data_IF_254679171590
#
_entry.id   IF_254679171590
#
_cell.length_a   1.000
_cell.length_b   1.000
_cell.length_c   1.000
_cell.angle_alpha   90.00
_cell.angle_beta   90.00
_cell.angle_gamma   90.00
#
_symmetry.space_group_name_H-M   'P 1'
#
loop_
_entity.id
_entity.type
_entity.pdbx_description
1 polymer ?
#
# COMPACT_ATOMS: atom_id res chain seq x y z
N UNK A 1 63.32 -11.45 -29.05
CA UNK A 1 64.59 -11.82 -28.25
C UNK A 1 63.64 -12.24 -26.83
N UNK A 2 63.99 -13.71 -26.72
CA UNK A 2 64.67 -14.12 -26.50
C UNK A 2 65.34 -14.41 -25.23
N UNK A 3 65.24 -15.40 -24.63
CA UNK A 3 65.94 -15.93 -23.71
C UNK A 3 65.21 -17.03 -22.24
N UNK A 4 64.56 -18.03 -22.43
CA UNK A 4 65.43 -19.30 -22.07
C UNK A 4 66.06 -19.47 -20.92
N UNK A 5 65.75 -20.38 -19.63
CA UNK A 5 66.49 -21.54 -19.94
C UNK A 5 66.12 -22.20 -18.41
N UNK A 6 66.57 -22.80 -17.39
CA UNK A 6 66.55 -24.45 -17.67
C UNK A 6 66.63 -25.12 -16.47
N UNK A 7 65.74 -25.82 -16.37
CA UNK A 7 66.11 -27.49 -15.72
C UNK A 7 67.19 -27.39 -14.20
N UNK A 8 66.69 -28.79 -13.32
CA UNK A 8 67.58 -29.03 -11.96
C UNK A 8 66.64 -30.34 -11.83
N UNK A 9 66.59 -31.27 -11.96
CA UNK A 9 66.54 -32.88 -11.59
C UNK A 9 67.37 -33.54 -10.86
N UNK A 10 66.76 -34.10 -9.84
CA UNK A 10 67.57 -35.41 -9.63
C UNK A 10 66.73 -36.02 -8.14
N UNK A 11 66.17 -37.08 -8.20
CA UNK A 11 66.79 -38.39 -7.78
C UNK A 11 67.21 -39.17 -6.68
N UNK A 12 66.88 -40.03 -6.05
CA UNK A 12 67.66 -40.68 -5.43
C UNK A 12 66.39 -41.48 -4.68
N UNK A 13 65.92 -42.40 -3.97
CA UNK A 13 66.13 -43.72 -4.49
C UNK A 13 66.50 -44.35 -2.90
N UNK A 14 65.74 -45.46 -2.38
CA UNK A 14 65.86 -46.66 -1.48
C UNK A 14 66.16 -46.18 0.13
N UNK A 15 65.62 -47.33 0.55
CA UNK A 15 65.53 -48.78 1.13
C UNK A 15 64.64 -48.96 2.37
N UNK A 16 64.60 -50.71 2.04
CA UNK A 16 63.50 -51.09 2.40
C UNK A 16 64.07 -52.32 3.96
N UNK A 17 63.06 -52.70 4.64
CA UNK A 17 63.24 -53.81 5.26
C UNK A 17 62.49 -53.85 6.67
N UNK A 18 61.30 -55.01 6.62
CA UNK A 18 61.09 -55.92 6.83
C UNK A 18 59.89 -56.43 8.19
N UNK A 19 59.00 -56.74 7.73
CA UNK A 19 58.22 -58.31 8.15
C UNK A 19 57.83 -57.86 9.30
N UNK A 20 56.85 -58.44 10.20
CA UNK A 20 56.82 -59.23 11.13
C UNK A 20 55.18 -59.95 11.11
N UNK A 21 54.57 -60.99 11.02
CA UNK A 21 53.67 -61.63 10.78
C UNK A 21 52.44 -62.19 11.51
N UNK A 22 51.18 -61.80 12.21
CA UNK A 22 50.11 -62.37 12.29
C UNK A 22 50.19 -63.50 13.69
N UNK A 23 49.08 -63.44 14.74
CA UNK A 23 47.98 -63.98 13.94
C UNK A 23 47.15 -63.61 14.99
N UNK A 24 45.60 -63.72 13.97
CA UNK A 24 44.19 -63.96 14.77
C UNK A 24 43.98 -64.89 15.66
N UNK A 25 42.80 -64.95 16.34
CA UNK A 25 41.91 -65.64 16.89
C UNK A 25 40.22 -65.42 16.85
N UNK A 26 39.84 -66.39 16.15
CA UNK A 26 38.17 -66.39 16.04
C UNK A 26 37.23 -66.23 17.34
N UNK A 27 36.12 -65.70 16.97
CA UNK A 27 34.54 -66.31 17.25
C UNK A 27 34.69 -66.36 19.07
N UNK A 28 33.60 -65.37 19.58
CA UNK A 28 32.25 -66.18 20.21
C UNK A 28 31.63 -65.00 21.21
N UNK A 29 30.34 -65.28 21.17
CA UNK A 29 29.42 -64.22 21.70
C UNK A 29 29.72 -64.08 23.03
N UNK A 30 29.06 -62.41 23.57
CA UNK A 30 28.55 -62.23 24.19
C UNK A 30 27.22 -60.82 23.75
N UNK A 31 25.83 -61.20 23.94
CA UNK A 31 25.24 -60.20 24.07
C UNK A 31 24.70 -59.55 25.10
N UNK A 32 25.36 -57.94 25.12
CA UNK A 32 24.77 -57.38 26.02
C UNK A 32 24.12 -55.90 25.52
N UNK A 33 23.01 -55.78 25.46
CA UNK A 33 22.27 -54.59 25.40
C UNK A 33 22.72 -53.34 25.33
N UNK A 34 22.70 -52.09 24.57
CA UNK A 34 22.85 -50.95 24.98
C UNK A 34 21.69 -50.19 23.73
N UNK A 35 20.88 -49.82 24.97
CA UNK A 35 19.86 -48.78 24.55
C UNK A 35 19.94 -47.91 24.15
N UNK A 36 19.80 -47.94 22.31
CA UNK A 36 19.66 -46.12 21.43
C UNK A 36 19.03 -45.42 22.60
N UNK A 37 18.84 -44.37 23.55
CA UNK A 37 18.32 -43.55 23.56
C UNK A 37 18.17 -42.44 21.59
N UNK A 38 17.45 -42.79 20.82
CA UNK A 38 17.16 -42.09 19.98
C UNK A 38 16.24 -40.47 20.55
N UNK A 39 17.69 -39.93 20.55
CA UNK A 39 17.12 -38.30 20.23
C UNK A 39 16.53 -38.26 19.36
N UNK A 40 15.34 -37.62 19.03
CA UNK A 40 14.11 -36.62 18.50
C UNK A 40 14.24 -35.43 18.53
N UNK A 41 15.63 -35.58 17.27
CA UNK A 41 16.22 -34.24 17.34
C UNK A 41 14.66 -33.71 16.64
N UNK A 42 13.60 -33.11 17.33
CA UNK A 42 12.35 -32.42 15.80
C UNK A 42 13.28 -31.65 15.07
N UNK A 43 12.76 -32.03 13.81
CA UNK A 43 13.16 -31.42 12.55
C UNK A 43 12.17 -30.39 12.53
N UNK A 44 12.78 -29.47 12.45
CA UNK A 44 12.08 -28.09 12.04
C UNK A 44 11.08 -28.30 10.98
N UNK A 45 9.63 -28.54 11.53
CA UNK A 45 8.35 -28.53 10.09
C UNK A 45 8.61 -27.35 9.85
N UNK A 46 9.16 -27.96 8.41
CA UNK A 46 9.38 -26.65 7.04
C UNK A 46 7.67 -26.80 6.82
N UNK A 47 6.96 -25.56 7.02
CA UNK A 47 5.71 -25.78 6.82
C UNK A 47 6.07 -24.89 5.36
N UNK A 48 5.58 -25.66 4.54
CA UNK A 48 5.51 -26.15 3.03
C UNK A 48 4.24 -24.29 2.73
N UNK A 49 5.05 -23.29 2.49
CA UNK A 49 3.89 -22.29 2.03
C UNK A 49 2.87 -22.83 0.92
N UNK A 50 1.58 -22.73 1.27
CA UNK A 50 0.40 -22.73 0.79
C UNK A 50 1.12 -22.58 -0.97
N UNK A 51 0.63 -23.24 -1.88
CA UNK A 51 0.80 -23.22 -3.67
C UNK A 51 -0.09 -21.69 -3.44
N UNK A 52 0.71 -20.93 -4.46
CA UNK A 52 -0.63 -19.92 -4.99
C UNK A 52 -1.14 -20.46 -6.00
N UNK A 53 -2.78 -20.30 -6.11
CA UNK A 53 -3.32 -19.71 -7.34
C UNK A 53 -2.90 -19.73 -8.64
N UNK A 54 -2.59 -17.96 -8.06
CA UNK A 54 -1.98 -17.46 -9.20
C UNK A 54 -0.68 -16.60 -8.71
N UNK A 55 0.43 -17.22 -9.48
CA UNK A 55 1.68 -16.07 -9.12
C UNK A 55 1.92 -14.52 -9.77
N UNK A 56 1.80 -14.84 -10.84
CA UNK A 56 1.67 -13.80 -11.89
C UNK A 56 0.34 -12.68 -11.38
N UNK A 57 0.47 -11.66 -11.07
CA UNK A 57 -0.30 -10.82 -10.54
C UNK A 57 0.04 -9.38 -11.49
N UNK A 58 -1.42 -8.67 -12.19
CA UNK A 58 -1.37 -7.26 -12.45
C UNK A 58 -1.99 -6.91 -11.71
N UNK A 59 -1.47 -5.46 -10.99
CA UNK A 59 -2.16 -4.51 -10.15
C UNK A 59 -2.17 -3.21 -10.34
N UNK A 60 -3.39 -2.88 -10.71
CA UNK A 60 -3.82 -1.65 -11.20
C UNK A 60 -3.49 -0.49 -9.75
N UNK A 61 -3.18 0.83 -10.22
CA UNK A 61 -2.83 1.90 -9.30
C UNK A 61 -3.47 3.09 -9.91
N UNK A 62 -3.34 4.49 -9.23
CA UNK A 62 -4.02 5.45 -9.92
C UNK A 62 -2.59 6.66 -10.16
N UNK A 63 -1.63 6.74 -9.08
CA UNK A 63 -0.18 7.25 -9.33
C UNK A 63 0.65 6.91 -8.48
N UNK A 64 1.68 5.72 -8.53
CA UNK A 64 2.24 5.53 -7.58
C UNK A 64 3.03 6.34 -6.48
N UNK A 65 3.27 7.81 -7.19
CA UNK A 65 4.30 8.15 -6.15
C UNK A 65 3.15 9.22 -4.88
N UNK A 66 2.24 8.45 -5.07
CA UNK A 66 1.09 9.38 -3.76
C UNK A 66 1.45 8.73 -2.85
N UNK A 67 1.81 9.12 -1.66
CA UNK A 67 1.90 8.75 -0.15
C UNK A 67 0.79 7.62 0.50
N UNK A 68 -0.20 8.25 -0.50
CA UNK A 68 -1.40 7.20 -0.70
C UNK A 68 -1.40 5.80 -0.55
N UNK A 69 -0.13 5.54 -1.86
CA UNK A 69 0.36 4.05 -2.08
C UNK A 69 1.39 3.93 -1.42
N UNK A 70 2.18 4.79 -0.46
CA UNK A 70 3.47 4.48 0.51
C UNK A 70 3.51 2.57 0.85
N UNK A 71 2.59 2.24 1.89
CA UNK A 71 2.97 1.00 1.98
C UNK A 71 3.44 -0.22 0.69
N UNK A 72 2.35 -0.14 -0.52
CA UNK A 72 2.50 -1.47 -1.68
C UNK A 72 3.79 -0.62 -2.50
N UNK A 73 4.04 0.77 -2.27
CA UNK A 73 6.17 0.90 -2.61
C UNK A 73 6.93 0.33 -2.16
N UNK A 74 6.22 0.13 -0.67
CA UNK A 74 7.48 -0.12 0.60
C UNK A 74 7.69 -1.85 0.29
N UNK A 75 6.43 -2.46 0.20
CA UNK A 75 6.67 -3.77 -0.25
C UNK A 75 6.93 -4.36 -1.30
N UNK A 76 6.99 -3.49 -2.56
CA UNK A 76 7.77 -3.69 -3.58
C UNK A 76 9.12 -3.63 -3.66
N UNK A 77 9.50 -2.66 -3.42
CA UNK A 77 11.16 -1.97 -3.24
C UNK A 77 11.68 -3.36 -2.77
N UNK A 78 11.04 -3.29 -0.96
CA UNK A 78 11.94 -3.97 -0.37
C UNK A 78 11.45 -5.45 -0.22
N UNK A 79 11.09 -6.05 -1.97
CA UNK A 79 10.86 -7.47 -2.57
C UNK A 79 10.03 -8.26 -1.46
N UNK A 80 9.25 -7.81 -0.83
CA UNK A 80 8.38 -8.70 -0.06
C UNK A 80 7.57 -9.40 -0.47
N UNK A 81 6.53 -8.82 -1.83
CA UNK A 81 5.88 -9.34 -2.60
C UNK A 81 6.62 -10.79 -3.36
N UNK A 82 7.81 -10.60 -3.86
CA UNK A 82 8.47 -11.70 -3.93
C UNK A 82 8.90 -12.81 -3.26
N UNK A 83 9.60 -12.34 -1.96
CA UNK A 83 9.58 -13.32 -1.06
C UNK A 83 8.27 -14.41 -0.58
N UNK A 84 7.09 -13.78 -0.60
CA UNK A 84 5.81 -14.41 -0.73
C UNK A 84 5.81 -15.23 -2.17
N UNK A 85 6.58 -14.88 -3.05
CA UNK A 85 6.12 -15.97 -4.14
C UNK A 85 5.06 -15.47 -5.04
N UNK A 86 4.67 -13.97 -5.25
CA UNK A 86 4.19 -13.44 -6.06
C UNK A 86 5.35 -12.34 -7.30
N UNK A 87 4.39 -12.60 -8.42
CA UNK A 87 5.47 -12.12 -9.59
C UNK A 87 4.67 -11.04 -9.33
N UNK A 88 5.02 -9.70 -9.26
CA UNK A 88 3.79 -8.18 -9.42
C UNK A 88 4.12 -7.77 -10.29
N UNK A 89 3.44 -7.20 -11.35
CA UNK A 89 3.12 -6.08 -12.37
C UNK A 89 2.55 -4.94 -11.89
N UNK A 90 3.17 -3.76 -11.59
CA UNK A 90 2.32 -2.79 -11.41
C UNK A 90 1.96 -1.75 -12.36
N UNK A 91 1.22 -1.43 -12.78
CA UNK A 91 0.30 -1.12 -13.95
C UNK A 91 -0.24 1.01 -13.06
N UNK A 92 0.52 1.66 -13.88
CA UNK A 92 -0.12 3.47 -13.55
C UNK A 92 -1.54 3.58 -14.70
N UNK A 93 -2.51 3.51 -14.13
CA UNK A 93 -3.56 4.37 -14.92
C UNK A 93 -3.92 5.59 -15.10
N UNK A 94 -3.35 6.54 -13.92
CA UNK A 94 -2.88 7.96 -14.52
C UNK A 94 -4.20 8.61 -13.48
N UNK A 95 -5.34 8.16 -13.27
CA UNK A 95 -6.73 8.74 -12.44
C UNK A 95 -7.24 7.18 -11.93
N UNK A 96 -7.78 7.65 -10.81
CA UNK A 96 -8.57 6.31 -9.57
C UNK A 96 -10.07 5.82 -10.67
N UNK A 97 -10.60 6.80 -11.62
CA UNK A 97 -11.11 6.03 -12.61
C UNK A 97 -10.89 5.25 -13.57
N UNK A 98 -9.63 5.29 -14.12
CA UNK A 98 -9.02 4.79 -15.18
C UNK A 98 -8.62 3.31 -14.47
N UNK A 99 -8.04 3.24 -13.25
CA UNK A 99 -7.67 1.75 -12.60
C UNK A 99 -9.08 1.16 -11.72
N UNK A 100 -10.14 1.68 -11.70
CA UNK A 100 -11.11 1.04 -11.24
C UNK A 100 -12.22 0.42 -12.84
N UNK A 101 -11.70 1.24 -14.06
CA UNK A 101 -12.05 0.37 -15.19
C UNK A 101 -11.79 -0.38 -15.68
N UNK A 102 -9.99 -0.47 -15.62
CA UNK A 102 -9.18 -1.82 -15.64
C UNK A 102 -9.25 -2.76 -14.66
N UNK A 103 -9.63 -2.50 -13.37
CA UNK A 103 -9.66 -3.86 -12.91
C UNK A 103 -11.35 -4.23 -13.03
N UNK A 104 -12.26 -3.48 -13.36
CA UNK A 104 -13.55 -4.19 -13.53
C UNK A 104 -14.12 -4.87 -15.01
N UNK A 105 -13.07 -4.41 -16.13
CA UNK A 105 -12.95 -4.85 -17.41
C UNK A 105 -12.41 -6.42 -17.31
N UNK A 106 -11.25 -6.24 -16.01
CA UNK A 106 -10.44 -7.75 -16.24
C UNK A 106 -9.00 -7.31 -16.87
N UNK A 107 -8.81 -6.06 -17.19
CA UNK A 107 -7.41 -6.00 -17.41
C UNK A 107 -6.22 -6.08 -16.21
N UNK A 108 -7.15 -5.49 -15.26
CA UNK A 108 -6.04 -6.31 -14.17
C UNK A 108 -6.36 -6.83 -12.91
N UNK A 109 -5.76 -7.73 -12.02
CA UNK A 109 -6.42 -8.94 -11.40
C UNK A 109 -6.65 -8.16 -10.25
N UNK A 110 -6.11 -7.16 -9.29
CA UNK A 110 -6.17 -6.16 -8.30
C UNK A 110 -6.01 -4.87 -8.76
N UNK A 111 -6.50 -3.83 -7.71
CA UNK A 111 -6.84 -2.35 -8.02
C UNK A 111 -5.89 -2.26 -6.74
N UNK A 112 -5.19 -1.68 -6.66
CA UNK A 112 -4.74 -0.60 -5.36
C UNK A 112 -5.23 0.34 -5.44
N UNK A 113 -6.49 0.83 -4.22
CA UNK A 113 -7.04 2.43 -4.40
C UNK A 113 -8.36 2.24 -3.52
N UNK A 114 -8.93 3.43 -3.52
CA UNK A 114 -10.05 3.47 -2.27
C UNK A 114 -11.16 2.57 -2.01
N UNK A 115 -11.55 2.46 -0.82
CA UNK A 115 -12.43 1.84 -0.23
C UNK A 115 -13.89 1.92 -0.64
N UNK A 116 -14.21 3.19 -0.78
CA UNK A 116 -14.74 3.79 -1.47
C UNK A 116 -15.44 2.79 -2.64
N UNK A 117 -15.16 2.63 -3.37
CA UNK A 117 -14.72 2.28 -5.01
C UNK A 117 -15.52 0.99 -4.84
N UNK A 118 -15.18 0.30 -3.74
CA UNK A 118 -15.73 -1.13 -3.50
C UNK A 118 -17.26 -0.96 -3.39
N UNK A 119 -17.67 -0.29 -2.43
CA UNK A 119 -19.17 0.43 -2.13
C UNK A 119 -19.74 0.56 -3.39
N UNK A 120 -19.26 1.43 -4.34
CA UNK A 120 -20.02 1.84 -5.21
C UNK A 120 -20.15 0.62 -6.17
N UNK A 121 -18.86 0.25 -6.30
CA UNK A 121 -19.39 -1.35 -6.92
C UNK A 121 -20.41 -2.01 -7.32
N UNK A 122 -20.40 -2.16 -5.55
CA UNK A 122 -21.70 -3.27 -5.02
C UNK A 122 -22.89 -2.81 -5.37
N UNK A 123 -23.49 -0.89 -5.08
CA UNK A 123 -24.30 -0.26 -5.55
C UNK A 123 -24.78 -1.36 -6.78
N UNK A 124 -24.04 -0.89 -7.77
CA UNK A 124 -24.40 -1.15 -8.98
C UNK A 124 -24.37 -2.40 -9.65
N UNK A 125 -24.16 -3.99 -8.23
CA UNK A 125 -23.94 -5.03 -8.19
C UNK A 125 -23.43 -5.52 -9.27
N UNK A 126 -21.87 -4.95 -8.78
CA UNK A 126 -20.48 -5.71 -9.06
C UNK A 126 -20.11 -6.03 -7.98
N UNK A 127 -19.79 -7.27 -8.07
CA UNK A 127 -19.44 -7.26 -6.60
C UNK A 127 -17.80 -7.81 -6.62
N UNK A 128 -17.20 -6.69 -5.99
CA UNK A 128 -15.45 -6.70 -5.43
C UNK A 128 -15.68 -6.71 -3.95
N UNK A 129 -14.26 -7.00 -3.42
CA UNK A 129 -14.22 -7.18 -1.65
C UNK A 129 -12.25 -6.50 -1.92
N UNK A 130 -12.50 -5.98 -0.67
CA UNK A 130 -10.75 -5.66 0.05
C UNK A 130 -10.82 -6.87 0.98
N UNK A 131 -9.29 -6.85 0.58
CA UNK A 131 -8.41 -8.01 1.54
C UNK A 131 -7.59 -7.73 2.19
N UNK A 132 -7.11 -6.65 2.15
CA UNK A 132 -6.21 -5.71 2.81
C UNK A 132 -6.29 -4.47 3.08
N UNK A 133 -6.37 -3.42 4.20
CA UNK A 133 -6.59 -1.90 4.29
C UNK A 133 -4.69 -1.44 4.26
N UNK A 134 -4.40 -0.39 3.59
CA UNK A 134 -3.77 0.01 3.39
C UNK A 134 -3.31 1.22 4.36
N UNK A 135 -4.66 2.34 4.41
CA UNK A 135 -4.74 3.29 4.84
C UNK A 135 -6.00 3.01 5.20
N UNK A 136 -5.96 3.98 6.55
CA UNK A 136 -7.29 4.04 7.55
C UNK A 136 -8.21 5.20 8.02
N UNK A 137 -7.12 6.37 7.15
CA UNK A 137 -7.43 7.49 6.95
C UNK A 137 -7.43 8.30 4.94
N UNK A 138 -8.32 9.57 4.73
CA UNK A 138 -8.18 9.54 3.07
C UNK A 138 -6.80 9.92 2.70
N UNK A 139 -6.02 10.94 3.69
CA UNK A 139 -4.90 11.20 3.03
C UNK A 139 -4.89 12.60 2.56
N UNK A 140 -6.00 13.29 2.36
CA UNK A 140 -6.24 14.49 1.84
C UNK A 140 -6.42 15.66 2.17
N UNK A 141 -6.24 16.87 2.00
CA UNK A 141 -6.66 18.22 2.77
C UNK A 141 -6.96 18.99 1.35
N UNK A 142 -8.02 19.96 2.24
CA UNK A 142 -8.75 20.90 1.56
C UNK A 142 -8.67 22.70 2.12
N UNK A 143 -8.03 22.92 0.82
CA UNK A 143 -7.30 24.29 1.58
C UNK A 143 -7.70 25.48 0.66
N UNK A 144 -7.72 26.68 1.11
CA UNK A 144 -8.14 27.86 -0.21
C UNK A 144 -6.88 28.03 -0.48
N UNK A 145 -6.22 28.64 -1.84
CA UNK A 145 -5.79 29.69 -2.68
C UNK A 145 -5.16 31.09 -1.50
N UNK A 146 -3.71 30.97 -0.98
CA UNK A 146 -3.04 32.36 -0.54
C UNK A 146 -3.43 33.41 -1.40
N UNK A 147 -3.53 33.17 -2.74
CA UNK A 147 -3.32 34.35 -3.36
C UNK A 147 -4.57 34.62 -4.21
N UNK A 148 -5.60 33.76 -4.40
CA UNK A 148 -7.26 34.34 -4.91
C UNK A 148 -8.12 34.86 -3.88
N UNK A 149 -7.78 33.88 -3.02
CA UNK A 149 -8.53 33.75 -1.41
C UNK A 149 -7.72 35.06 -0.41
N UNK A 150 -7.70 36.30 -0.72
CA UNK A 150 -7.11 36.55 0.75
C UNK A 150 -8.21 36.97 1.59
N UNK A 151 -7.64 36.64 2.86
CA UNK A 151 -8.60 37.25 4.11
C UNK A 151 -9.99 36.19 4.41
N UNK A 152 -9.83 34.99 3.84
CA UNK A 152 -10.75 33.74 3.49
C UNK A 152 -11.56 33.80 5.16
N UNK A 153 -12.64 34.05 5.68
CA UNK A 153 -13.24 33.32 6.88
C UNK A 153 -14.16 32.32 6.86
N UNK A 154 -15.12 32.03 6.00
CA UNK A 154 -16.06 30.88 6.00
C UNK A 154 -16.02 30.44 4.36
N UNK A 155 -16.80 28.89 4.43
CA UNK A 155 -16.56 27.97 3.53
C UNK A 155 -17.97 28.35 2.32
N UNK A 156 -19.05 29.66 3.13
CA UNK A 156 -19.57 30.54 2.17
C UNK A 156 -18.87 30.84 1.17
N UNK A 157 -17.75 31.75 0.87
CA UNK A 157 -17.02 32.50 0.25
C UNK A 157 -16.60 31.74 -1.10
N UNK A 158 -16.48 30.30 -0.72
CA UNK A 158 -16.29 29.28 -1.57
C UNK A 158 -17.09 29.33 -3.17
N UNK A 159 -19.12 29.93 -2.82
CA UNK A 159 -19.45 29.56 -4.00
C UNK A 159 -19.16 30.49 -5.07
N UNK A 160 -19.46 29.80 -6.08
CA UNK A 160 -19.15 30.11 -7.63
C UNK A 160 -17.40 29.93 -7.99
N UNK A 161 -16.35 29.83 -6.96
CA UNK A 161 -15.37 29.30 -7.02
C UNK A 161 -14.77 28.22 -7.92
N UNK A 162 -13.49 28.03 -7.92
CA UNK A 162 -12.97 26.92 -9.06
C UNK A 162 -11.99 26.44 -7.86
N UNK A 163 -12.68 24.98 -8.06
CA UNK A 163 -11.52 23.89 -6.54
C UNK A 163 -11.46 23.12 -7.44
N UNK A 164 -9.74 23.02 -7.75
CA UNK A 164 -9.22 21.66 -7.97
C UNK A 164 -9.46 20.51 -7.03
N UNK A 165 -9.71 19.55 -7.92
CA UNK A 165 -9.63 17.91 -7.64
C UNK A 165 -8.92 17.11 -8.72
N UNK A 166 -8.56 15.90 -7.69
CA UNK A 166 -7.62 15.10 -8.84
C UNK A 166 -8.34 14.76 -10.08
N UNK A 167 -9.63 14.22 -9.75
CA UNK A 167 -10.64 14.06 -10.85
C UNK A 167 -11.63 14.40 -10.50
N UNK A 168 -13.17 14.38 -10.82
CA UNK A 168 -14.24 14.61 -10.74
C UNK A 168 -14.49 13.17 -10.59
N UNK A 169 -15.28 12.85 -9.23
CA UNK A 169 -16.13 11.57 -9.02
C UNK A 169 -14.61 11.14 -7.80
N UNK A 170 -13.58 11.57 -7.87
CA UNK A 170 -12.45 11.33 -6.89
C UNK A 170 -12.80 11.04 -5.68
N UNK A 171 -11.64 10.27 -5.12
CA UNK A 171 -11.52 11.06 -3.34
C UNK A 171 -11.69 12.12 -2.55
N UNK A 172 -10.78 13.22 -3.92
CA UNK A 172 -10.87 14.29 -3.64
C UNK A 172 -11.84 15.51 -3.83
N UNK A 173 -12.47 14.65 -4.72
CA UNK A 173 -13.99 15.32 -5.34
C UNK A 173 -15.16 15.59 -4.06
N UNK A 174 -15.16 13.83 -3.50
CA UNK A 174 -16.02 13.62 -2.65
C UNK A 174 -15.45 14.65 -1.11
N UNK A 175 -14.57 14.68 -0.70
CA UNK A 175 -13.97 15.38 0.24
C UNK A 175 -14.02 16.70 0.15
N UNK A 176 -13.87 17.36 -0.70
CA UNK A 176 -13.90 18.98 -0.85
C UNK A 176 -15.96 19.16 -0.53
N UNK A 177 -16.86 18.47 -1.42
CA UNK A 177 -18.01 18.33 -1.75
C UNK A 177 -18.52 18.30 0.21
N UNK A 178 -18.25 17.10 0.67
CA UNK A 178 -18.43 16.95 1.96
C UNK A 178 -18.60 18.23 3.16
N UNK A 179 -16.74 18.70 2.63
CA UNK A 179 -16.81 19.69 3.68
C UNK A 179 -17.36 21.39 2.93
N UNK A 180 -17.64 21.30 1.80
CA UNK A 180 -18.68 22.09 1.23
C UNK A 180 -19.59 22.05 1.45
N UNK A 181 -20.76 21.07 1.66
CA UNK A 181 -21.94 20.40 2.66
C UNK A 181 -22.09 20.87 3.77
N UNK A 182 -20.82 21.39 4.64
CA UNK A 182 -20.91 21.34 5.68
C UNK A 182 -20.74 23.20 6.43
N UNK A 183 -20.62 23.57 5.17
CA UNK A 183 -20.19 24.66 5.22
C UNK A 183 -21.25 25.44 4.60
N UNK A 184 -23.06 24.84 3.92
CA UNK A 184 -23.93 25.27 3.78
C UNK A 184 -23.99 25.71 2.04
N UNK A 185 -22.32 25.02 1.51
CA UNK A 185 -22.25 25.59 0.22
C UNK A 185 -22.69 24.00 -0.86
N UNK A 186 -23.84 23.91 -1.68
CA UNK A 186 -23.79 22.48 -2.68
C UNK A 186 -22.42 22.54 -3.54
N UNK A 187 -22.05 21.63 -3.46
CA UNK A 187 -21.36 20.98 -4.82
C UNK A 187 -21.56 21.90 -6.42
N UNK A 188 -23.35 21.75 -6.55
CA UNK A 188 -23.70 22.02 -7.87
C UNK A 188 -23.66 23.92 -7.57
N UNK A 189 -22.92 24.75 -6.54
CA UNK A 189 -22.47 25.54 -6.63
C UNK A 189 -21.33 26.42 -6.46
N UNK A 190 -19.85 25.23 -6.77
CA UNK A 190 -19.47 25.38 -7.39
C UNK A 190 -18.34 25.11 -8.45
N UNK A 191 -17.45 25.68 -8.59
CA UNK A 191 -16.65 24.73 -10.27
C UNK A 191 -15.49 23.69 -10.41
N UNK A 192 -15.62 22.66 -9.95
CA UNK A 192 -14.75 21.54 -9.98
C UNK A 192 -14.16 21.34 -10.84
N UNK A 193 -12.38 21.55 -11.09
CA UNK A 193 -11.63 21.46 -12.24
C UNK A 193 -10.84 20.27 -11.85
N UNK A 194 -10.98 19.21 -12.91
CA UNK A 194 -9.57 17.95 -13.14
C UNK A 194 -8.64 18.19 -13.21
N UNK A 195 -7.62 18.43 -12.14
CA UNK A 195 -6.20 19.02 -12.16
C UNK A 195 -4.94 17.77 -12.02
N UNK A 196 -5.48 16.20 -11.38
CA UNK A 196 -4.46 15.57 -11.43
C UNK A 196 -3.93 15.77 -9.91
N UNK A 197 -3.00 14.56 -9.76
CA UNK A 197 -2.23 14.93 -8.60
C UNK A 197 -0.84 15.02 -8.58
N UNK A 198 0.05 15.75 -9.54
CA UNK A 198 1.06 15.92 -10.28
C UNK A 198 1.51 17.83 -9.93
N UNK A 199 2.68 17.97 -11.16
CA UNK A 199 2.95 19.16 -11.14
C UNK A 199 1.80 20.18 -11.80
N UNK A 200 1.16 19.68 -12.86
CA UNK A 200 -0.40 20.01 -12.79
C UNK A 200 -1.20 20.79 -12.49
N UNK A 201 -1.50 20.21 -11.05
CA UNK A 201 -1.71 20.72 -9.51
C UNK A 201 -1.84 21.87 -9.17
N UNK A 202 -0.44 21.86 -9.12
CA UNK A 202 0.51 23.02 -8.25
C UNK A 202 0.44 24.08 -8.93
N UNK A 203 0.99 24.07 -10.60
CA UNK A 203 0.86 25.09 -11.70
C UNK A 203 -0.74 25.93 -11.73
N UNK A 204 -1.54 25.36 -12.00
CA UNK A 204 -2.59 25.85 -11.46
C UNK A 204 -3.31 26.47 -10.11
N UNK A 205 -2.57 26.56 -9.39
CA UNK A 205 -2.77 26.76 -8.19
C UNK A 205 -1.63 28.18 -8.08
N UNK A 206 -0.64 28.21 -8.24
CA UNK A 206 0.20 29.11 -8.11
C UNK A 206 -0.16 29.94 -9.56
N UNK A 207 -0.49 29.82 -10.21
CA UNK A 207 -0.92 30.99 -11.44
C UNK A 207 -2.33 31.52 -11.36
N UNK A 208 -2.95 30.76 -10.00
CA UNK A 208 -4.32 31.55 -9.72
C UNK A 208 -5.70 31.58 -10.37
N UNK A 209 -5.53 30.25 -11.04
CA UNK A 209 -6.64 29.55 -11.87
C UNK A 209 -7.49 28.55 -10.88
N UNK A 210 -6.93 28.55 -10.25
CA UNK A 210 -8.02 28.25 -8.68
C UNK A 210 -7.51 28.61 -7.75
N UNK A 211 -9.01 28.83 -6.90
CA UNK A 211 -9.14 29.31 -5.22
C UNK A 211 -9.34 28.54 -4.46
N UNK A 212 -9.26 26.98 -4.46
CA UNK A 212 -9.55 26.22 -3.71
C UNK A 212 -8.77 24.95 -4.52
N UNK A 213 -8.24 24.11 -3.39
CA UNK A 213 -8.07 22.89 -3.77
C UNK A 213 -8.15 21.36 -2.75
N UNK A 214 -8.42 20.42 -3.62
CA UNK A 214 -8.54 18.92 -2.58
C UNK A 214 -7.72 18.27 -3.19
N UNK A 215 -6.37 17.69 -2.42
CA UNK A 215 -6.35 16.67 -3.33
C UNK A 215 -5.11 16.05 -2.29
N UNK A 216 -4.07 14.86 -2.34
CA UNK A 216 -3.37 14.08 -1.77
C UNK A 216 -1.85 14.74 -1.14
N UNK A 217 -1.39 14.12 -0.69
CA UNK A 217 0.64 14.04 -0.28
C UNK A 217 1.01 13.68 -1.40
N UNK A 218 2.27 13.94 -1.66
CA UNK A 218 3.13 15.45 -0.86
C UNK A 218 2.57 16.33 -1.15
N UNK A 219 1.43 16.58 -2.19
CA UNK A 219 1.56 17.82 -3.05
C UNK A 219 0.96 18.60 -2.36
N UNK A 220 -0.31 18.60 -1.73
CA UNK A 220 -0.73 19.51 -0.86
C UNK A 220 0.49 20.14 0.71
N UNK A 221 1.35 19.43 1.29
CA UNK A 221 2.46 19.77 2.19
C UNK A 221 3.66 20.79 1.33
N UNK A 222 3.77 20.44 -0.09
CA UNK A 222 4.49 21.33 -1.18
C UNK A 222 4.03 22.94 -1.11
N UNK A 223 3.04 22.88 -1.17
CA UNK A 223 1.71 24.19 -1.33
C UNK A 223 1.80 24.89 0.24
N UNK A 224 1.57 23.92 1.06
CA UNK A 224 1.81 24.88 2.41
C UNK A 224 2.86 25.32 2.84
N UNK A 225 4.32 24.43 2.27
CA UNK A 225 5.40 25.24 2.69
C UNK A 225 5.89 26.37 2.22
N UNK A 226 5.44 26.18 0.66
CA UNK A 226 5.58 27.26 -0.33
C UNK A 226 3.88 28.56 0.07
N UNK A 227 3.41 28.58 0.99
CA UNK A 227 2.48 29.41 1.24
C UNK A 227 1.70 29.77 0.65
N UNK A 228 1.42 28.77 -0.58
CA UNK A 228 0.34 28.85 -1.66
C UNK A 228 -1.08 28.21 -1.50
N UNK A 229 -1.23 27.40 -0.01
CA UNK A 229 -2.75 27.13 0.07
C UNK A 229 -2.57 27.85 1.47
N UNK A 230 -3.72 27.56 2.16
CA UNK A 230 -3.96 27.28 3.37
C UNK A 230 -4.92 25.99 3.84
N UNK A 231 -4.58 25.34 4.27
CA UNK A 231 -5.91 24.17 4.68
C UNK A 231 -6.97 24.51 6.03
N UNK A 232 -8.02 24.34 5.40
CA UNK A 232 -9.81 24.46 6.13
C UNK A 232 -9.64 23.26 6.53
N UNK A 233 -9.46 21.66 6.03
CA UNK A 233 -9.96 21.10 5.84
C UNK A 233 -8.82 19.89 6.18
N UNK A 234 -8.38 18.76 7.36
CA UNK A 234 -7.44 18.01 6.89
C UNK A 234 -7.93 16.59 7.01
N UNK A 235 -7.73 15.49 6.06
CA UNK A 235 -8.24 14.22 6.21
C UNK A 235 -7.08 13.69 6.50
N UNK A 236 -5.94 13.85 6.62
CA UNK A 236 -4.45 13.23 6.91
C UNK A 236 -4.36 12.95 8.12
N UNK A 237 -5.28 13.21 8.76
CA UNK A 237 -5.40 12.73 10.08
C UNK A 237 -6.54 12.61 10.65
N UNK A 238 -6.13 11.51 11.84
CA UNK A 238 -7.71 10.61 12.48
C UNK A 238 -8.46 11.48 12.84
N UNK A 239 -7.92 12.41 14.01
CA UNK A 239 -8.77 13.52 14.17
C UNK A 239 -9.63 14.53 12.87
N UNK A 240 -8.72 15.05 11.75
CA UNK A 240 -9.49 15.63 10.62
C UNK A 240 -10.48 14.67 9.91
N UNK A 241 -9.92 13.56 10.15
CA UNK A 241 -10.99 12.60 9.50
C UNK A 241 -12.21 12.43 10.42
N UNK A 242 -12.55 12.56 11.75
CA UNK A 242 -13.34 12.11 12.58
C UNK A 242 -14.43 13.69 11.96
N UNK A 243 -13.64 14.38 11.98
CA UNK A 243 -14.12 15.85 11.88
C UNK A 243 -15.23 16.34 10.86
N UNK A 244 -15.05 15.55 9.50
CA UNK A 244 -15.48 15.44 8.25
C UNK A 244 -16.37 14.00 8.08
N UNK A 245 -16.23 13.18 8.86
CA UNK A 245 -16.78 12.16 8.45
C UNK A 245 -17.83 11.45 9.39
N UNK A 246 -17.34 11.85 10.65
CA UNK A 246 -17.85 11.32 12.03
C UNK A 246 -17.45 10.12 12.61
N UNK A 247 -16.50 9.84 11.94
CA UNK A 247 -16.25 8.14 12.24
C UNK A 247 -14.77 7.88 11.27
N UNK A 248 -14.21 6.84 11.09
CA UNK A 248 -13.46 6.21 10.95
C UNK A 248 -13.44 6.10 9.59
N UNK A 249 -12.92 6.54 8.08
CA UNK A 249 -12.76 6.66 7.14
C UNK A 249 -11.82 5.67 6.30
N UNK A 250 -11.71 4.19 5.86
CA UNK A 250 -11.14 3.65 5.36
C UNK A 250 -10.92 3.96 3.96
N UNK A 251 -9.42 3.95 3.77
CA UNK A 251 -9.43 4.63 2.69
C UNK A 251 -8.44 3.70 1.39
N UNK A 252 -7.04 3.86 1.59
CA UNK A 252 -6.34 3.16 0.63
C UNK A 252 -6.32 1.51 1.11
N UNK A 253 -6.69 0.66 0.15
CA UNK A 253 -7.02 -0.94 0.21
C UNK A 253 -6.70 -1.71 -1.27
N UNK A 254 -6.37 -3.10 -0.99
CA UNK A 254 -6.55 -3.94 -1.97
C UNK A 254 -7.46 -4.72 -1.99
N UNK A 255 -8.02 -4.38 -3.36
CA UNK A 255 -9.33 -5.09 -3.65
C UNK A 255 -9.31 -5.68 -5.03
N UNK A 256 -10.49 -6.31 -5.15
CA UNK A 256 -10.44 -7.64 -6.80
C UNK A 256 -12.29 -7.80 -6.70
N UNK A 257 -12.27 -8.49 -7.68
CA UNK A 257 -13.67 -8.99 -7.93
C UNK A 257 -13.76 -10.00 -6.78
N UNK A 258 -15.00 -10.63 -6.38
CA UNK A 258 -15.33 -11.17 -5.11
C UNK A 258 -14.74 -12.96 -5.58
N UNK A 259 -15.04 -13.31 -6.72
CA UNK A 259 -14.84 -14.36 -7.32
C UNK A 259 -13.45 -14.86 -7.51
N UNK A 260 -12.72 -13.36 -7.46
CA UNK A 260 -11.20 -13.57 -7.51
C UNK A 260 -10.34 -14.00 -6.40
N UNK A 261 -11.17 -13.09 -5.18
CA UNK A 261 -10.73 -13.53 -3.85
C UNK A 261 -10.98 -14.85 -3.47
N UNK A 262 -12.58 -15.31 -3.63
CA UNK A 262 -12.62 -16.91 -3.49
C UNK A 262 -12.19 -18.18 -3.90
N UNK A 263 -11.86 -18.07 -5.22
CA UNK A 263 -10.89 -18.66 -6.19
C UNK A 263 -9.30 -18.67 -5.73
N UNK A 264 -8.87 -17.43 -5.50
CA UNK A 264 -7.34 -17.01 -5.30
C UNK A 264 -6.40 -17.03 -3.82
N UNK A 265 -7.20 -17.60 -2.88
CA UNK A 265 -7.24 -17.21 -1.43
C UNK A 265 -5.67 -17.29 -0.90
N UNK A 266 -4.74 -18.36 -1.77
CA UNK A 266 -3.25 -18.30 -0.70
C UNK A 266 -2.84 -17.36 -1.48
N UNK A 267 -3.12 -16.63 -2.58
CA UNK A 267 -2.24 -15.41 -3.49
C UNK A 267 -2.85 -14.29 -2.81
N UNK A 268 -4.03 -14.03 -2.65
CA UNK A 268 -4.96 -13.05 -1.74
C UNK A 268 -3.85 -12.93 -0.25
N UNK A 269 -3.70 -14.55 0.33
CA UNK A 269 -3.23 -13.94 1.58
C UNK A 269 -1.51 -13.92 1.09
N UNK A 270 -0.97 -14.21 0.51
CA UNK A 270 0.09 -13.69 0.01
C UNK A 270 0.54 -12.16 0.03
N UNK A 271 -0.47 -11.69 -1.11
CA UNK A 271 -0.30 -10.25 -0.95
C UNK A 271 -0.53 -9.60 -0.11
N UNK A 272 -1.56 -9.91 0.96
CA UNK A 272 -1.47 -9.59 2.14
C UNK A 272 -0.79 -9.42 3.00
N UNK A 273 -0.06 -10.88 3.43
CA UNK A 273 1.34 -10.56 4.10
C UNK A 273 2.36 -9.56 3.44
N UNK A 274 2.53 -9.14 1.97
CA UNK A 274 3.53 -8.81 1.75
C UNK A 274 3.10 -6.78 2.13
N UNK A 275 1.73 -6.51 2.00
CA UNK A 275 1.28 -5.44 2.52
C UNK A 275 1.45 -5.13 3.68
N UNK A 276 1.14 -5.91 4.91
CA UNK A 276 1.11 -6.15 6.09
C UNK A 276 2.95 -5.90 6.71
N UNK A 277 3.68 -6.67 6.17
CA UNK A 277 4.89 -6.53 6.32
C UNK A 277 5.49 -5.23 6.14
N UNK A 278 5.35 -4.40 4.77
CA UNK A 278 5.34 -3.15 4.57
C UNK A 278 4.47 -2.51 5.49
N UNK A 279 3.62 -2.48 6.10
CA UNK A 279 2.69 -2.09 7.16
C UNK A 279 3.66 -2.32 8.55
N UNK A 280 4.30 -2.91 9.11
CA UNK A 280 4.95 -3.02 10.15
C UNK A 280 6.32 -2.26 9.65
N UNK A 281 6.79 -2.41 8.42
CA UNK A 281 8.25 -1.68 8.26
C UNK A 281 7.75 -0.35 8.62
N UNK A 282 7.16 0.35 8.23
CA UNK A 282 6.70 2.11 7.88
C UNK A 282 6.60 2.21 9.50
N UNK A 283 5.83 1.23 10.60
CA UNK A 283 5.79 1.31 12.05
C UNK A 283 7.09 2.11 12.62
N UNK A 284 7.82 1.78 12.16
CA UNK A 284 9.34 1.85 13.06
C UNK A 284 10.67 2.82 11.89
N UNK A 285 10.01 2.64 10.37
CA UNK A 285 11.21 3.32 9.18
C UNK A 285 11.08 4.34 10.24
N UNK A 286 12.66 4.99 9.94
CA UNK A 286 13.46 6.22 9.98
C UNK A 286 13.53 7.37 8.77
N UNK A 287 13.32 8.59 8.76
CA UNK A 287 13.80 9.23 7.88
C UNK A 287 15.15 8.96 6.52
N UNK A 288 15.74 7.96 7.11
CA UNK A 288 17.21 7.55 6.56
C UNK A 288 16.28 6.38 5.71
N UNK A 289 15.91 5.53 6.56
CA UNK A 289 14.94 4.06 5.53
C UNK A 289 14.36 4.54 4.35
N UNK A 290 13.09 5.25 4.97
CA UNK A 290 12.43 6.38 4.03
C UNK A 290 12.95 6.39 2.23
N UNK A 291 13.81 7.34 2.77
CA UNK A 291 15.04 7.94 1.74
C UNK A 291 15.68 6.71 0.53
N UNK A 292 16.00 6.22 1.48
CA UNK A 292 16.59 4.80 1.30
C UNK A 292 16.26 3.60 -0.07
N UNK A 293 14.79 3.86 0.39
CA UNK A 293 13.69 2.74 0.23
C UNK A 293 13.14 3.16 -0.80
N UNK A 294 12.09 4.42 -0.61
CA UNK A 294 11.40 5.06 -2.00
C UNK A 294 11.99 5.57 -3.54
N UNK A 295 11.69 5.21 -4.39
CA UNK A 295 12.01 5.93 -5.76
C UNK A 295 12.63 7.40 -5.82
N UNK A 296 13.87 7.72 -6.07
CA UNK A 296 14.21 9.28 -6.22
C UNK A 296 13.10 10.07 -6.62
N UNK A 297 12.36 9.49 -8.16
CA UNK A 297 11.09 10.23 -8.32
C UNK A 297 10.32 10.60 -7.88
N UNK A 298 9.82 9.84 -6.55
CA UNK A 298 8.60 10.51 -6.06
C UNK A 298 9.00 11.59 -4.78
N UNK A 299 10.48 11.98 -4.83
CA UNK A 299 10.49 12.86 -3.79
C UNK A 299 10.51 14.41 -4.37
N UNK A 300 9.68 14.56 -5.45
CA UNK A 300 9.54 15.73 -6.45
C UNK A 300 10.75 16.82 -6.48
N UNK A 301 12.15 16.37 -5.97
CA UNK A 301 12.87 17.22 -6.05
C UNK A 301 13.38 17.95 -4.77
N UNK A 302 12.75 17.36 -3.87
CA UNK A 302 12.41 17.62 -2.39
C UNK A 302 12.42 16.49 -1.25
N UNK A 303 13.74 15.50 -0.71
CA UNK A 303 13.50 14.74 -0.05
C UNK A 303 13.18 15.17 1.32
N UNK A 304 13.32 16.61 1.85
CA UNK A 304 13.10 16.94 3.32
C UNK A 304 11.50 17.37 3.27
N UNK A 305 10.68 18.06 2.20
CA UNK A 305 9.27 18.01 1.85
C UNK A 305 8.60 16.62 1.80
N UNK A 306 9.08 15.62 1.24
CA UNK A 306 8.56 14.43 0.77
C UNK A 306 8.25 13.56 2.48
N UNK A 307 9.60 14.47 3.50
CA UNK A 307 9.86 13.27 4.85
C UNK A 307 8.76 14.20 5.43
N UNK A 308 8.63 15.73 5.49
CA UNK A 308 8.09 15.93 6.02
C UNK A 308 5.80 16.11 5.96
N UNK A 309 6.09 15.66 4.63
CA UNK A 309 4.78 15.28 4.10
C UNK A 309 4.28 13.72 4.36
N UNK A 310 5.34 12.83 4.69
CA UNK A 310 5.18 11.62 5.02
C UNK A 310 4.98 11.38 6.84
N UNK A 311 5.33 12.69 7.47
CA UNK A 311 5.25 12.69 8.68
C UNK A 311 3.68 12.73 9.61
N UNK A 312 2.90 13.81 8.28
CA UNK A 312 1.89 13.99 8.55
C UNK A 312 0.77 13.08 8.22
N UNK A 313 1.37 12.31 7.52
CA UNK A 313 0.42 10.89 6.78
C UNK A 313 0.63 9.80 7.59
N UNK A 314 1.55 9.69 8.27
CA UNK A 314 2.12 8.61 8.74
C UNK A 314 1.13 7.85 10.05
N UNK A 315 0.22 8.09 10.54
CA UNK A 315 -0.75 7.75 11.89
C UNK A 315 -2.09 7.27 10.47
N UNK A 316 -2.14 7.76 9.35
CA UNK A 316 -3.14 7.50 8.40
C UNK A 316 -2.91 6.21 8.19
N UNK A 317 -1.56 5.67 7.96
CA UNK A 317 -1.38 4.62 7.31
C UNK A 317 -2.09 3.38 8.61
N UNK A 318 -2.29 1.98 7.71
CA UNK A 318 -3.05 1.22 8.66
C UNK A 318 -1.67 0.39 9.55
N UNK A 319 -2.14 0.21 10.53
CA UNK A 319 -1.00 -0.45 11.60
C UNK A 319 -0.87 -1.56 11.17
N UNK A 320 -2.13 -2.81 10.55
CA UNK A 320 -1.56 -4.36 10.81
C UNK A 320 -2.93 -4.63 9.48
N UNK A 321 -3.12 -3.85 8.63
CA UNK A 321 -3.98 -4.17 7.16
C UNK A 321 -5.77 -4.55 7.54
N UNK A 322 -5.97 -4.20 8.99
CA UNK A 322 -7.44 -4.90 9.04
C UNK A 322 -8.25 -3.68 9.17
N UNK A 323 -9.48 -3.97 8.57
CA UNK A 323 -10.86 -2.90 8.33
C UNK A 323 -11.51 -2.42 9.48
N UNK A 324 -11.47 -1.40 10.12
CA UNK A 324 -12.04 -1.25 11.60
C UNK A 324 -13.85 -0.98 11.41
N UNK A 325 -14.23 -1.29 12.42
CA UNK A 325 -15.58 -2.06 12.31
C UNK A 325 -16.61 -1.32 11.63
N UNK A 326 -16.44 -0.06 12.43
CA UNK A 326 -17.34 1.07 12.12
C UNK A 326 -16.82 1.61 10.98
N UNK A 327 -16.26 1.88 10.21
CA UNK A 327 -15.29 2.15 8.79
C UNK A 327 -16.22 1.74 7.86
N UNK A 328 -16.51 0.79 7.27
CA UNK A 328 -17.19 0.34 5.99
C UNK A 328 -18.80 0.86 6.29
N UNK A 329 -19.29 1.63 7.62
CA UNK A 329 -20.68 2.47 7.86
C UNK A 329 -20.43 3.37 7.56
N UNK A 330 -19.69 4.43 7.76
CA UNK A 330 -18.97 5.30 7.67
C UNK A 330 -19.06 5.99 6.49
N UNK A 331 -18.20 4.81 5.58
CA UNK A 331 -17.68 4.92 4.11
C UNK A 331 -19.22 5.05 3.44
N UNK A 332 -19.99 4.12 3.31
CA UNK A 332 -21.18 4.17 2.90
C UNK A 332 -22.22 5.09 2.88
N UNK A 333 -22.27 5.76 4.13
CA UNK A 333 -23.21 6.78 4.65
C UNK A 333 -22.24 8.41 4.02
N UNK A 334 -21.05 8.40 4.01
CA UNK A 334 -20.49 9.57 3.58
C UNK A 334 -21.13 9.65 1.78
N UNK A 335 -20.83 8.39 1.13
CA UNK A 335 -20.82 8.00 -0.38
C UNK A 335 -22.63 8.55 -0.59
N UNK A 336 -23.28 8.03 0.21
CA UNK A 336 -24.73 8.19 -0.61
C UNK A 336 -25.59 9.66 0.17
N UNK A 337 -24.76 10.25 1.18
CA UNK A 337 -24.87 11.73 1.08
C UNK A 337 -24.20 12.54 -0.01
N UNK A 338 -23.49 12.04 -0.75
CA UNK A 338 -22.89 12.44 -1.80
C UNK A 338 -23.27 12.71 -3.00
N UNK A 339 -23.53 10.92 -3.23
CA UNK A 339 -24.13 10.67 -4.67
C UNK A 339 -25.47 9.91 -4.44
N UNK A 340 -26.36 10.60 -5.04
CA UNK A 340 -27.87 9.74 -4.88
C UNK A 340 -27.68 8.70 -5.95
N UNK A 341 -27.13 7.99 -6.90
CA UNK A 341 -26.61 7.04 -7.46
C UNK A 341 -26.40 5.43 -6.74
N UNK A 342 -25.76 5.88 -5.37
CA UNK A 342 -25.20 5.03 -4.33
C UNK A 342 -26.19 4.62 -3.33
N UNK A 343 -26.98 3.25 -3.35
CA UNK A 343 -28.15 2.90 -2.84
C UNK A 343 -27.50 2.12 -1.63
N UNK A 344 -27.71 2.50 -0.60
CA UNK A 344 -27.46 1.92 0.63
C UNK A 344 -28.04 0.66 1.01
N UNK A 345 -29.16 0.47 0.63
CA UNK A 345 -30.09 -0.91 0.60
C UNK A 345 -29.34 -2.00 -0.62
N UNK A 346 -28.60 -1.57 -1.08
CA UNK A 346 -28.25 -2.45 -2.30
C UNK A 346 -26.62 -2.93 -1.46
N UNK A 347 -26.14 -2.28 -0.69
CA UNK A 347 -24.77 -2.82 -0.28
C UNK A 347 -24.65 -3.95 1.00
N UNK A 348 -24.14 -5.06 0.66
CA UNK A 348 -24.26 -5.81 2.14
C UNK A 348 -22.72 -5.30 2.37
N UNK A 349 -22.23 -4.86 3.43
CA UNK A 349 -21.15 -4.12 4.50
C UNK A 349 -20.09 -5.57 4.59
N UNK A 350 -20.64 -6.61 5.09
CA UNK A 350 -20.19 -7.72 5.16
C UNK A 350 -19.12 -8.57 4.07
N UNK A 351 -20.12 -8.42 2.64
CA UNK A 351 -19.69 -8.52 1.72
C UNK A 351 -18.59 -8.06 0.89
N UNK A 352 -18.07 -6.49 1.29
CA UNK A 352 -17.42 -5.60 0.61
C UNK A 352 -15.84 -5.68 1.00
N UNK A 353 -15.48 -6.40 2.44
CA UNK A 353 -14.39 -6.37 2.77
C UNK A 353 -13.94 -8.16 3.33
N UNK A 354 -12.67 -8.44 3.89
CA UNK A 354 -12.71 -10.09 4.59
C UNK A 354 -11.29 -9.70 5.22
N UNK A 355 -11.48 -10.06 6.14
CA UNK A 355 -10.34 -9.23 7.58
C UNK A 355 -9.16 -10.20 7.88
N UNK A 356 -10.41 -11.93 7.63
CA UNK A 356 -8.99 -13.22 7.58
C UNK A 356 -7.85 -13.19 7.16
N UNK A 357 -7.43 -11.94 6.37
CA UNK A 357 -5.95 -12.46 5.43
C UNK A 357 -5.23 -11.41 6.27
N UNK A 358 -5.90 -10.20 6.68
CA UNK A 358 -5.42 -9.38 7.16
C UNK A 358 -4.83 -9.81 8.87
N UNK A 359 -5.60 -10.38 9.84
CA UNK A 359 -5.57 -11.04 10.71
C UNK A 359 -4.78 -12.27 11.04
N UNK A 360 -4.31 -13.26 9.88
CA UNK A 360 -3.07 -13.79 9.87
C UNK A 360 -2.04 -13.62 9.34
N UNK A 361 -2.12 -12.09 8.60
CA UNK A 361 -0.73 -11.34 8.11
C UNK A 361 -0.46 -10.66 9.64
N UNK A 362 -1.73 -10.20 10.44
CA UNK A 362 -1.28 -9.53 11.70
C UNK A 362 -0.27 -10.33 12.98
N UNK A 363 -0.89 -11.82 12.81
CA UNK A 363 -0.29 -12.62 14.22
C UNK A 363 1.01 -13.32 13.12
N UNK A 364 1.26 -13.22 12.16
CA UNK A 364 2.64 -13.70 11.65
C UNK A 364 3.52 -12.48 11.83
N UNK A 365 3.66 -11.56 11.18
CA UNK A 365 4.26 -10.42 11.87
C UNK A 365 4.18 -9.42 12.89
N UNK A 366 3.27 -9.71 13.90
CA UNK A 366 2.81 -9.07 15.27
C UNK A 366 2.89 -7.84 14.99
N UNK A 367 2.44 -7.53 13.97
CA UNK A 367 1.78 -6.23 13.18
C UNK A 367 0.86 -5.78 14.10
#
# INVERSE_FOLDING_TARGET
>A
MAGRADVGRSDNRRDRTALNSSPMPTRRHLLTGALLMAGTAGLPVLHAQPRLEKTKIMLVVDGRAALYYLPLTIAEQLGYFRAEGIDLQIVEAGSAVAALQAVTSGAADVCSGAYEQVLGLQSKNQMFQSFVLQGRAPQIAFGVSTKTMHGYKALSELKGKKIGVSAVGSPSHIIASRVLLQGGVRPDEVNFVAVGMAAGALQALKTGQLDAMSNIEPLITMMEQKGEIKVISDTRTLKGTRAVFGGPMPAACLYAATDFVRKNQNTCQAMTNAIVHGLKWLQTAGPGDIIKTVPESYFLNDRGMYLAAFEKVRESLSPDGVMPDDGPRTALRAMAEFDSSVREDRVRLSGTFNNEFAQRAKERFKA
#
